data_IF_721072650050
#
_entry.id   IF_721072650050
#
_cell.length_a   1.000
_cell.length_b   1.000
_cell.length_c   1.000
_cell.angle_alpha   90.00
_cell.angle_beta   90.00
_cell.angle_gamma   90.00
#
_symmetry.space_group_name_H-M   'P 1'
#
loop_
_entity.id
_entity.type
_entity.pdbx_description
1 polymer ?
#
# COMPACT_ATOMS: atom_id res chain seq x y z
N UNK A 1 16.91 3.91 -11.11
CA UNK A 1 16.10 4.52 -10.19
C UNK A 1 17.42 5.70 -9.38
N UNK A 2 16.99 6.90 -9.30
CA UNK A 2 17.24 7.34 -7.96
C UNK A 2 17.19 7.34 -6.67
N UNK A 3 17.59 6.40 -5.74
CA UNK A 3 17.06 6.65 -4.38
C UNK A 3 16.49 7.50 -3.68
N UNK A 4 17.46 8.74 -3.84
CA UNK A 4 17.07 10.28 -3.12
C UNK A 4 16.12 10.72 -3.58
N UNK A 5 15.29 10.48 -4.40
CA UNK A 5 13.81 10.83 -4.94
C UNK A 5 13.03 10.38 -4.07
N UNK A 6 12.63 9.29 -3.36
CA UNK A 6 11.79 8.07 -2.82
C UNK A 6 12.03 8.93 -0.95
N UNK A 7 11.41 9.72 -0.97
CA UNK A 7 11.46 10.10 0.49
C UNK A 7 10.42 9.34 0.90
N UNK A 8 10.15 8.61 2.11
CA UNK A 8 9.15 7.46 2.71
C UNK A 8 8.61 8.15 4.23
N UNK A 9 7.09 8.12 4.14
CA UNK A 9 6.39 8.44 5.06
C UNK A 9 5.56 7.81 5.44
N UNK A 10 5.22 6.82 7.04
CA UNK A 10 4.58 5.67 6.99
C UNK A 10 3.52 7.12 8.08
N UNK A 11 2.30 6.27 7.81
CA UNK A 11 0.55 7.28 8.57
C UNK A 11 0.45 5.85 9.21
N UNK A 12 0.71 6.15 10.82
CA UNK A 12 0.29 4.76 11.61
C UNK A 12 -0.88 4.11 11.26
N UNK A 13 -2.16 4.90 10.86
CA UNK A 13 -3.64 5.04 10.96
C UNK A 13 -4.36 5.74 9.71
N UNK A 14 -4.96 4.87 8.84
CA UNK A 14 -5.46 5.54 8.02
C UNK A 14 -7.12 6.33 8.75
N UNK A 15 -7.52 6.43 9.92
CA UNK A 15 -8.75 7.12 10.27
C UNK A 15 -8.04 8.31 11.17
N UNK A 16 -6.95 8.25 11.30
CA UNK A 16 -6.45 9.59 12.26
C UNK A 16 -5.72 10.31 11.69
N UNK A 17 -5.99 10.46 10.16
CA UNK A 17 -5.17 11.71 9.72
C UNK A 17 -5.92 11.99 8.53
N UNK A 18 -6.32 13.11 8.27
CA UNK A 18 -6.17 14.44 7.17
C UNK A 18 -4.44 14.60 6.81
N UNK A 19 -4.36 13.61 5.58
CA UNK A 19 -2.83 13.70 5.34
C UNK A 19 -3.15 14.61 3.48
N UNK A 20 -2.06 15.50 3.01
CA UNK A 20 -2.45 17.13 2.20
C UNK A 20 -2.32 15.73 0.68
N UNK A 21 -1.54 14.62 0.71
CA UNK A 21 -1.69 13.26 -0.04
C UNK A 21 -3.30 12.57 -0.17
N UNK A 22 -3.70 12.51 0.65
CA UNK A 22 -5.25 11.85 1.21
C UNK A 22 -6.54 12.99 0.46
N UNK A 23 -6.01 14.10 0.78
CA UNK A 23 -6.53 15.27 0.31
C UNK A 23 -6.53 15.57 -1.20
N UNK A 24 -5.50 15.71 -1.83
CA UNK A 24 -4.75 15.89 -3.11
C UNK A 24 -5.62 14.72 -4.33
N UNK A 25 -5.63 13.33 -3.37
CA UNK A 25 -6.12 11.90 -4.63
C UNK A 25 -7.83 11.50 -4.27
N UNK A 26 -8.04 12.65 -3.71
CA UNK A 26 -9.38 12.23 -2.68
C UNK A 26 -9.75 10.62 -2.35
N UNK A 27 -8.60 10.92 -1.61
CA UNK A 27 -8.87 9.23 -0.78
C UNK A 27 -9.60 9.27 0.09
N UNK A 28 -11.04 8.28 -0.22
CA UNK A 28 -11.73 7.61 1.29
C UNK A 28 -11.49 6.46 1.70
N UNK A 29 -11.73 6.66 3.29
CA UNK A 29 -11.64 5.13 3.48
C UNK A 29 -12.90 4.77 3.97
N UNK A 30 -13.50 3.53 4.02
CA UNK A 30 -14.79 3.17 4.49
C UNK A 30 -14.62 2.01 5.57
N UNK A 31 -14.95 2.06 6.75
CA UNK A 31 -14.63 1.17 7.61
C UNK A 31 -15.34 -0.07 7.25
N UNK A 32 -15.19 -1.21 7.14
CA UNK A 32 -15.78 -2.44 6.63
C UNK A 32 -16.02 -3.76 7.86
N UNK A 33 -15.04 -4.01 8.33
CA UNK A 33 -14.33 -4.97 9.84
C UNK A 33 -13.21 -5.17 10.18
N UNK A 34 -13.23 -5.43 11.56
CA UNK A 34 -11.99 -6.13 11.88
C UNK A 34 -11.57 -7.19 12.95
N UNK A 35 -10.48 -8.18 12.26
CA UNK A 35 -10.51 -9.49 12.56
C UNK A 35 -9.85 -9.61 13.96
N UNK A 36 -10.40 -10.59 15.07
CA UNK A 36 -10.24 -10.79 16.31
C UNK A 36 -8.98 -10.47 16.57
N UNK A 37 -8.64 -9.41 17.89
CA UNK A 37 -7.24 -8.94 17.64
C UNK A 37 -6.19 -8.03 16.77
N UNK A 38 -6.90 -7.83 15.92
CA UNK A 38 -6.08 -7.35 14.46
C UNK A 38 -6.37 -5.72 14.49
N UNK A 39 -5.81 -4.75 13.40
CA UNK A 39 -6.28 -3.41 12.97
C UNK A 39 -7.41 -3.70 11.90
N UNK A 40 -8.58 -2.87 12.75
CA UNK A 40 -9.74 -2.53 11.33
C UNK A 40 -9.01 -2.70 10.00
N UNK A 41 -10.20 -2.79 9.25
CA UNK A 41 -9.78 -3.04 7.72
C UNK A 41 -11.20 -2.32 7.22
N UNK A 42 -10.62 -1.65 5.89
CA UNK A 42 -11.59 -0.39 5.27
C UNK A 42 -11.35 -1.16 3.66
N UNK A 43 -12.68 -0.80 3.09
CA UNK A 43 -12.75 0.14 1.84
C UNK A 43 -11.86 0.81 1.21
N UNK A 44 -11.20 0.82 0.35
CA UNK A 44 -10.80 2.23 -0.11
C UNK A 44 -10.88 2.98 -1.70
N UNK A 45 -11.60 4.07 -1.58
CA UNK A 45 -12.18 4.63 -3.02
C UNK A 45 -10.52 5.74 -3.44
N UNK A 46 -10.51 6.19 -4.43
CA UNK A 46 -9.49 6.98 -4.84
C UNK A 46 -10.01 7.64 -6.08
N UNK A 47 -10.13 8.75 -6.21
CA UNK A 47 -10.92 9.82 -7.17
C UNK A 47 -12.00 9.12 -6.99
N UNK A 48 -12.73 8.83 -6.54
CA UNK A 48 -14.58 8.09 -6.60
C UNK A 48 -13.72 6.57 -7.43
N UNK A 49 -12.94 6.06 -7.92
CA UNK A 49 -13.21 4.88 -8.19
C UNK A 49 -12.74 3.36 -6.84
N UNK A 50 -13.46 2.75 -6.69
CA UNK A 50 -12.96 1.81 -5.66
C UNK A 50 -12.52 0.69 -5.74
N UNK A 51 -11.15 0.25 -4.96
CA UNK A 51 -10.44 -0.60 -5.18
C UNK A 51 -11.04 -2.01 -4.69
N UNK A 52 -10.14 -2.91 -5.53
CA UNK A 52 -11.08 -4.25 -6.18
C UNK A 52 -10.49 -5.15 -4.64
N UNK A 53 -10.15 -4.93 -3.80
CA UNK A 53 -9.83 -5.52 -2.21
C UNK A 53 -10.13 -4.58 -1.53
N UNK A 54 -9.96 -5.05 -0.14
CA UNK A 54 -9.50 -4.17 1.42
C UNK A 54 -8.27 -4.29 1.58
N UNK A 55 -7.79 -2.79 2.41
CA UNK A 55 -6.44 -2.29 3.10
C UNK A 55 -6.84 -2.59 4.54
N UNK A 56 -6.12 -3.13 5.06
CA UNK A 56 -5.64 -3.32 6.69
C UNK A 56 -5.58 -1.32 6.96
N UNK A 57 -5.74 -0.55 7.92
CA UNK A 57 -6.05 0.96 8.04
C UNK A 57 -4.87 1.17 8.67
N UNK A 58 -3.60 0.06 9.56
CA UNK A 58 -2.44 0.42 9.60
C UNK A 58 -1.21 0.55 8.68
N UNK A 59 0.16 1.20 9.09
CA UNK A 59 1.23 1.36 8.47
C UNK A 59 0.96 1.39 6.78
N UNK A 60 0.33 2.82 6.73
CA UNK A 60 0.39 3.10 5.00
C UNK A 60 0.90 3.85 4.99
N UNK A 61 2.03 3.32 3.74
CA UNK A 61 3.46 3.60 3.60
C UNK A 61 3.72 4.81 2.46
N UNK A 62 3.84 5.95 2.50
CA UNK A 62 3.69 7.09 1.37
C UNK A 62 5.34 7.01 0.72
N UNK A 63 5.44 6.99 0.02
CA UNK A 63 6.38 6.56 -1.09
C UNK A 63 6.53 7.16 -2.35
N UNK A 64 7.65 8.96 -2.12
CA UNK A 64 7.62 9.53 -2.84
C UNK A 64 6.17 10.77 -2.89
N UNK A 65 5.91 11.16 -3.99
CA UNK A 65 4.65 11.74 -4.06
C UNK A 65 3.03 11.24 -4.34
N UNK A 66 3.69 10.25 -4.97
CA UNK A 66 2.38 9.47 -5.78
C UNK A 66 2.14 8.06 -5.30
N UNK A 67 2.85 7.27 -4.51
CA UNK A 67 2.95 5.46 -4.26
C UNK A 67 2.76 5.62 -2.66
N UNK A 68 2.05 4.66 -3.36
CA UNK A 68 1.62 4.54 -1.33
C UNK A 68 1.77 2.73 -1.39
N UNK A 69 2.32 1.91 -0.29
CA UNK A 69 2.16 0.65 -0.02
C UNK A 69 1.26 0.42 1.46
N UNK A 70 0.46 -0.57 1.10
CA UNK A 70 -0.41 -0.91 1.84
C UNK A 70 -0.69 -2.22 2.27
N UNK A 71 -0.96 -3.01 2.95
CA UNK A 71 -1.53 -4.66 3.74
C UNK A 71 -3.05 -4.76 2.82
N UNK A 72 -3.01 -5.58 2.11
CA UNK A 72 -4.08 -5.71 1.43
C UNK A 72 -4.98 -6.85 1.76
N UNK A 73 -5.94 -7.07 1.44
CA UNK A 73 -7.04 -8.88 1.69
C UNK A 73 -7.95 -8.28 0.46
N UNK A 74 -8.67 -9.41 0.63
CA UNK A 74 -9.86 -9.75 -1.03
C UNK A 74 -11.23 -9.34 0.18
N UNK A 75 -11.58 -8.62 -0.45
CA UNK A 75 -12.82 -8.36 0.16
C UNK A 75 -13.63 -8.83 0.90
N UNK A 76 -14.47 -8.71 1.96
CA UNK A 76 -15.07 -10.00 2.82
C UNK A 76 -14.10 -10.96 3.43
N UNK A 77 -12.54 -10.64 3.45
CA UNK A 77 -11.76 -11.43 4.50
C UNK A 77 -10.99 -10.50 4.75
N UNK A 78 -9.97 -11.37 5.82
CA UNK A 78 -8.65 -10.14 6.45
C UNK A 78 -7.52 -11.46 6.41
N UNK A 79 -7.26 -12.43 5.65
CA UNK A 79 -6.22 -13.30 5.21
C UNK A 79 -6.86 -14.16 3.96
N UNK A 80 -5.58 -14.38 2.92
CA UNK A 80 -4.26 -13.90 3.06
C UNK A 80 -3.68 -12.28 2.72
N UNK A 81 -3.28 -11.91 3.62
CA UNK A 81 -2.52 -10.67 3.64
C UNK A 81 -1.41 -10.60 2.24
N UNK A 82 -1.28 -9.50 1.74
CA UNK A 82 -0.66 -9.84 0.64
C UNK A 82 0.06 -7.82 0.93
N UNK A 83 1.15 -7.21 0.21
CA UNK A 83 1.34 -6.12 0.26
C UNK A 83 0.98 -5.40 -1.62
N UNK A 84 0.46 -4.36 -1.53
CA UNK A 84 0.05 -3.86 -2.46
C UNK A 84 0.64 -2.46 -2.55
N UNK A 85 1.30 -2.08 -3.90
CA UNK A 85 2.03 -1.16 -4.34
C UNK A 85 0.70 -0.24 -5.04
N UNK A 86 0.32 1.06 -5.08
CA UNK A 86 -0.47 1.98 -5.37
C UNK A 86 -0.19 2.78 -6.62
N UNK A 87 -0.01 3.42 -7.57
CA UNK A 87 0.39 4.50 -7.34
C UNK A 87 -0.82 5.48 -8.07
N UNK A 88 -0.72 6.34 -7.22
CA UNK A 88 -2.05 7.66 -6.97
C UNK A 88 -2.27 8.48 -8.31
N UNK A 89 -0.85 8.73 -8.80
CA UNK A 89 -0.98 9.53 -10.46
C UNK A 89 -1.67 9.43 -11.20
N UNK A 90 -1.41 8.09 -11.57
CA UNK A 90 -1.57 6.89 -12.62
C UNK A 90 -2.51 6.23 -12.99
N UNK A 91 -3.32 5.92 -12.01
CA UNK A 91 -4.12 5.05 -10.83
C UNK A 91 -4.56 3.48 -11.83
N UNK A 92 -3.58 3.18 -10.95
CA UNK A 92 -2.34 1.88 -10.83
C UNK A 92 -2.37 1.08 -9.80
N UNK A 93 -2.44 -0.37 -10.07
CA UNK A 93 -1.87 -0.75 -8.48
C UNK A 93 -1.34 -1.97 -9.02
N UNK A 94 -0.60 -2.54 -7.83
CA UNK A 94 0.38 -3.84 -8.56
C UNK A 94 0.65 -5.08 -7.18
N UNK A 95 -0.03 -5.97 -7.46
CA UNK A 95 -0.21 -6.68 -6.32
C UNK A 95 1.79 -7.31 -6.36
N UNK A 96 2.12 -7.46 -4.78
CA UNK A 96 3.28 -8.13 -4.59
C UNK A 96 3.31 -9.79 -4.43
N UNK A 97 1.99 -9.98 -4.12
CA UNK A 97 1.48 -11.87 -3.85
C UNK A 97 1.66 -12.29 -2.24
N UNK A 98 2.80 -11.49 -1.99
CA UNK A 98 3.48 -12.13 -0.71
C UNK A 98 2.99 -10.68 0.27
N UNK A 99 3.21 -10.69 2.01
CA UNK A 99 3.30 -10.04 2.64
C UNK A 99 4.52 -9.22 2.89
N UNK A 100 4.67 -7.88 3.05
CA UNK A 100 6.04 -7.45 3.30
C UNK A 100 5.23 -6.12 4.40
N UNK A 101 6.04 -5.86 4.88
CA UNK A 101 6.07 -5.10 6.11
C UNK A 101 6.95 -3.48 5.86
N UNK A 102 7.74 -3.76 5.44
CA UNK A 102 8.77 -2.54 5.33
C UNK A 102 9.25 -2.84 3.87
N UNK A 103 9.60 -1.41 3.72
CA UNK A 103 10.18 -0.92 2.48
C UNK A 103 11.62 0.02 2.52
N UNK A 104 12.49 -0.21 2.03
CA UNK A 104 13.78 1.11 2.15
C UNK A 104 14.26 0.89 0.56
N UNK A 105 15.26 1.63 0.27
CA UNK A 105 16.16 2.21 -0.21
C UNK A 105 17.38 2.02 -0.02
N UNK A 106 18.17 1.16 -1.09
CA UNK A 106 19.83 0.90 -0.35
C UNK A 106 20.56 0.26 -2.13
N UNK A 107 21.44 1.31 -1.95
CA UNK A 107 22.44 0.86 -3.21
C UNK A 107 21.45 0.81 -4.53
N UNK A 108 20.70 2.18 -4.58
CA UNK A 108 19.71 1.91 -5.89
C UNK A 108 18.52 1.06 -6.03
N UNK A 109 18.70 0.13 -5.44
CA UNK A 109 17.40 -0.76 -5.29
C UNK A 109 16.37 -0.35 -4.30
N UNK A 110 15.69 -1.68 -4.20
CA UNK A 110 14.51 -1.62 -3.11
C UNK A 110 14.32 -2.74 -2.63
N UNK A 111 14.49 -2.50 -1.25
CA UNK A 111 14.10 -3.77 -0.85
C UNK A 111 12.90 -3.75 0.29
N UNK A 112 12.51 -4.91 -0.11
CA UNK A 112 11.34 -5.09 0.81
C UNK A 112 11.62 -6.63 1.60
N UNK A 113 10.74 -6.49 3.37
CA UNK A 113 11.38 -7.46 4.03
C UNK A 113 9.98 -7.63 5.16
N UNK A 114 9.77 -8.54 5.69
CA UNK A 114 8.92 -9.04 6.38
C UNK A 114 9.08 -8.91 7.78
N UNK A 115 8.81 -8.43 9.16
CA UNK A 115 9.53 -8.31 10.35
C UNK A 115 8.35 -9.04 11.05
N UNK A 116 7.60 -9.17 10.98
CA UNK A 116 6.55 -9.77 11.68
C UNK A 116 6.38 -12.05 11.17
N UNK A 117 7.04 -12.16 10.12
CA UNK A 117 7.14 -13.39 9.68
C UNK A 117 8.08 -13.56 8.94
N UNK A 118 8.92 -14.90 9.00
CA UNK A 118 10.42 -15.36 8.64
C UNK A 118 10.32 -15.34 7.10
N UNK A 119 10.61 -14.34 6.31
CA UNK A 119 10.95 -14.93 4.74
C UNK A 119 11.87 -14.31 4.19
N UNK A 120 12.46 -14.89 3.16
CA UNK A 120 13.43 -13.75 2.07
C UNK A 120 12.66 -12.71 1.64
N UNK A 121 13.86 -11.80 2.01
CA UNK A 121 13.62 -10.27 1.36
C UNK A 121 13.52 -10.43 -0.03
N UNK A 122 12.45 -9.00 -0.88
CA UNK A 122 12.58 -9.03 -1.87
C UNK A 122 13.15 -7.93 -2.78
N UNK A 123 13.95 -8.10 -3.83
CA UNK A 123 14.90 -7.22 -4.24
C UNK A 123 14.10 -6.74 -5.42
N UNK A 124 13.90 -5.44 -5.50
CA UNK A 124 13.69 -4.59 -7.35
C UNK A 124 14.88 -4.13 -7.69
N UNK A 125 14.65 -3.85 -8.81
CA UNK A 125 15.63 -2.62 -9.35
C UNK A 125 14.86 -1.41 -9.18
N UNK A 126 13.52 -1.24 -9.84
CA UNK A 126 12.96 -0.23 -10.02
C UNK A 126 11.62 -0.79 -9.71
N UNK A 127 10.76 0.30 -9.69
CA UNK A 127 8.62 -0.20 -9.90
C UNK A 127 8.11 -0.84 -11.07
N UNK A 128 8.91 -0.35 -12.20
CA UNK A 128 8.61 -0.31 -13.73
C UNK A 128 8.06 -1.26 -14.10
N UNK A 129 8.69 -2.50 -13.87
CA UNK A 129 8.62 -3.92 -14.01
C UNK A 129 7.25 -4.96 -12.89
N UNK A 130 6.86 -4.05 -12.29
CA UNK A 130 5.55 -4.69 -11.54
C UNK A 130 4.48 -4.93 -12.49
N UNK A 131 3.56 -5.59 -12.47
CA UNK A 131 2.22 -5.96 -13.08
C UNK A 131 1.66 -5.29 -12.40
N UNK A 132 1.36 -4.25 -13.21
CA UNK A 132 0.29 -3.05 -12.81
C UNK A 132 -1.37 -3.18 -13.41
N UNK A 133 -2.05 -2.72 -12.77
CA UNK A 133 -3.22 -3.03 -13.20
C UNK A 133 -4.16 -1.53 -12.74
N UNK A 134 -5.15 -1.29 -14.13
CA UNK A 134 -5.98 -0.14 -13.48
C UNK A 134 -7.02 0.03 -12.95
N UNK A 135 -7.39 0.72 -11.92
CA UNK A 135 -8.33 1.31 -11.73
C UNK A 135 -9.52 0.66 -12.17
N UNK A 136 -10.81 -0.13 -11.89
CA UNK A 136 -11.71 -0.51 -13.04
C UNK A 136 -12.82 0.48 -12.64
N UNK A 137 -13.43 1.16 -13.90
CA UNK A 137 -14.23 2.18 -13.81
C UNK A 137 -15.61 1.86 -13.45
#
# INVERSE_FOLDING_TARGET
MNADNYKISTLPYIENASNEIMEKYNIKAQYETEPPHGDAIYSISIKGKALPFWIYGRDVTFIGNSMVMVESVRCKTWDPIETIIIDLENEVYASLKEWYTDISFVNNRIELTNQVVKMDKRILNNFEHLEWISFLD
#
